data_IF_326785959055
#
_entry.id   IF_326785959055
#
_cell.length_a   1.000
_cell.length_b   1.000
_cell.length_c   1.000
_cell.angle_alpha   90.00
_cell.angle_beta   90.00
_cell.angle_gamma   90.00
#
_symmetry.space_group_name_H-M   'P 1'
#
loop_
_entity.id
_entity.type
_entity.pdbx_description
1 polymer ?
#
# COMPACT_ATOMS: atom_id res chain seq x y z
N UNK A 1 -40.49 31.32 -19.08
CA UNK A 1 -40.18 29.78 -19.45
C UNK A 1 -38.78 29.93 -19.07
N UNK A 2 -37.81 30.80 -20.03
CA UNK A 2 -36.31 30.53 -19.33
C UNK A 2 -35.77 30.69 -18.55
N UNK A 3 -36.80 31.89 -17.30
CA UNK A 3 -36.28 31.38 -15.60
C UNK A 3 -36.23 30.24 -15.19
N UNK A 4 -37.40 29.50 -15.81
CA UNK A 4 -37.48 27.94 -14.87
C UNK A 4 -36.21 26.54 -15.50
N UNK A 5 -36.23 26.67 -16.81
CA UNK A 5 -35.10 26.20 -17.56
C UNK A 5 -33.72 26.10 -16.54
N UNK A 6 -33.62 27.35 -16.38
CA UNK A 6 -31.89 27.57 -15.29
C UNK A 6 -32.25 26.89 -14.10
N UNK A 7 -33.36 27.03 -13.22
CA UNK A 7 -33.36 26.45 -12.12
C UNK A 7 -33.54 25.12 -11.87
N UNK A 8 -34.25 24.15 -13.03
CA UNK A 8 -33.88 22.84 -12.96
C UNK A 8 -32.67 22.22 -13.47
N UNK A 9 -31.71 22.85 -14.14
CA UNK A 9 -30.57 22.88 -14.74
C UNK A 9 -29.43 22.81 -13.82
N UNK A 10 -29.59 24.01 -12.77
CA UNK A 10 -28.86 23.89 -11.68
C UNK A 10 -29.30 22.93 -10.55
N UNK A 11 -30.19 22.97 -10.17
CA UNK A 11 -30.50 21.35 -9.49
C UNK A 11 -30.13 20.04 -9.62
N UNK A 12 -30.37 19.74 -11.01
CA UNK A 12 -29.72 18.43 -11.27
C UNK A 12 -28.40 18.62 -11.41
N UNK A 13 -27.01 19.32 -11.64
CA UNK A 13 -25.67 20.06 -11.29
C UNK A 13 -25.32 19.43 -10.11
N UNK A 14 -26.02 19.83 -8.84
CA UNK A 14 -25.82 20.53 -7.29
C UNK A 14 -26.35 18.55 -7.43
N UNK A 15 -27.10 18.12 -7.50
CA UNK A 15 -27.02 16.80 -6.91
C UNK A 15 -26.43 15.83 -7.77
N UNK A 16 -25.63 16.24 -8.64
CA UNK A 16 -24.98 14.87 -9.31
C UNK A 16 -23.43 15.02 -8.65
N UNK A 17 -22.92 16.42 -8.04
CA UNK A 17 -22.26 16.56 -7.45
C UNK A 17 -21.96 16.09 -5.80
N UNK A 18 -23.14 16.20 -5.48
CA UNK A 18 -23.41 16.09 -3.94
C UNK A 18 -23.87 14.29 -3.43
N UNK A 19 -24.30 14.03 -4.88
CA UNK A 19 -24.35 12.30 -4.71
C UNK A 19 -22.85 11.63 -5.02
N UNK A 20 -21.97 12.25 -5.65
CA UNK A 20 -20.45 11.68 -6.05
C UNK A 20 -19.40 11.97 -4.71
N UNK A 21 -19.75 12.88 -3.78
CA UNK A 21 -18.88 13.60 -3.19
C UNK A 21 -19.18 12.65 -1.70
N UNK A 22 -20.43 11.97 -1.38
CA UNK A 22 -21.23 10.98 -0.37
C UNK A 22 -20.76 9.67 -1.03
N UNK A 23 -20.77 9.56 -2.25
CA UNK A 23 -20.30 8.21 -2.85
C UNK A 23 -19.08 7.89 -2.71
N UNK A 24 -18.37 8.97 -3.20
CA UNK A 24 -16.63 8.82 -2.89
C UNK A 24 -16.19 8.52 -1.63
N UNK A 25 -16.79 8.64 -0.25
CA UNK A 25 -16.91 9.01 1.10
C UNK A 25 -16.93 7.54 1.66
N UNK A 26 -17.94 6.89 0.87
CA UNK A 26 -18.62 5.42 1.24
C UNK A 26 -17.25 4.37 0.38
N UNK A 27 -17.02 4.87 -0.86
CA UNK A 27 -16.05 4.19 -1.27
C UNK A 27 -14.96 4.14 -0.88
N UNK A 28 -13.64 5.13 -0.45
CA UNK A 28 -12.75 5.66 0.13
C UNK A 28 -12.72 4.55 1.45
N UNK A 29 -13.87 4.26 2.44
CA UNK A 29 -13.63 3.80 3.62
C UNK A 29 -13.65 1.93 2.98
N UNK A 30 -14.89 1.83 2.46
CA UNK A 30 -14.30 0.33 1.82
C UNK A 30 -13.18 -0.15 1.32
N UNK A 31 -12.28 0.48 0.34
CA UNK A 31 -11.38 0.32 0.06
C UNK A 31 -10.11 0.34 0.96
N UNK A 32 -9.95 1.30 2.34
CA UNK A 32 -9.15 1.58 3.25
C UNK A 32 -9.53 0.21 4.10
N UNK A 33 -10.73 -0.46 4.19
CA UNK A 33 -11.11 -1.53 5.04
C UNK A 33 -10.28 -3.15 4.48
N UNK A 34 -10.62 -2.79 3.12
CA UNK A 34 -10.35 -3.79 2.65
C UNK A 34 -8.47 -3.90 1.79
N UNK A 35 -8.07 -2.60 2.01
CA UNK A 35 -6.61 -2.73 1.69
C UNK A 35 -5.92 -3.21 2.59
N UNK A 36 -4.77 -4.13 2.54
CA UNK A 36 -3.92 -5.04 3.76
C UNK A 36 -2.37 -3.49 3.76
N UNK A 37 -2.06 -3.32 2.87
CA UNK A 37 -1.43 -1.75 2.64
C UNK A 37 -1.69 0.03 3.15
N UNK A 38 -2.65 -0.33 3.77
CA UNK A 38 -3.43 1.15 3.86
C UNK A 38 -3.03 1.52 5.24
N UNK A 39 -2.66 1.66 6.32
CA UNK A 39 -1.70 1.49 7.11
C UNK A 39 -0.44 2.04 7.17
N UNK A 40 0.05 2.24 5.91
CA UNK A 40 1.49 2.42 5.31
C UNK A 40 1.31 4.15 5.38
N UNK A 41 -0.11 4.79 4.78
CA UNK A 41 -0.08 6.05 4.55
C UNK A 41 -0.24 7.11 5.82
N UNK A 42 -0.47 5.98 6.79
CA UNK A 42 -0.85 7.31 7.80
C UNK A 42 0.51 8.35 8.43
N UNK A 43 2.10 7.73 7.74
CA UNK A 43 3.34 8.01 8.11
C UNK A 43 3.31 9.18 6.65
N UNK A 44 2.30 9.20 6.02
CA UNK A 44 2.58 10.39 4.88
C UNK A 44 3.00 12.46 5.82
N UNK A 45 2.02 12.54 6.54
CA UNK A 45 2.65 13.08 7.70
C UNK A 45 4.14 14.07 8.13
N UNK A 46 5.26 12.90 7.79
CA UNK A 46 6.58 13.29 7.70
C UNK A 46 6.88 13.76 6.57
N UNK A 47 6.00 13.60 5.26
CA UNK A 47 6.46 14.55 3.80
C UNK A 47 6.20 15.65 3.70
N UNK A 48 6.43 16.14 2.65
CA UNK A 48 6.36 17.63 2.41
C UNK A 48 6.08 17.48 0.60
N UNK A 49 5.25 18.22 0.20
CA UNK A 49 4.67 18.06 -0.93
C UNK A 49 5.43 19.28 -1.56
N UNK A 50 6.13 19.38 -2.77
CA UNK A 50 6.66 20.56 -3.65
C UNK A 50 6.13 20.82 -5.04
N UNK A 51 5.27 20.19 -4.60
CA UNK A 51 4.69 20.62 -6.59
C UNK A 51 5.18 19.43 -7.12
N UNK A 52 3.97 19.06 -8.44
CA UNK A 52 4.22 18.43 -9.22
C UNK A 52 4.09 16.54 -8.70
N UNK A 53 5.24 15.92 -8.85
CA UNK A 53 4.98 14.42 -8.80
C UNK A 53 6.36 14.24 -7.58
N UNK A 54 6.76 15.51 -6.88
CA UNK A 54 8.06 15.55 -6.05
C UNK A 54 7.52 15.96 -4.89
N UNK A 55 8.42 14.51 -3.81
CA UNK A 55 7.61 14.87 -2.92
C UNK A 55 9.47 14.51 -1.86
N UNK A 56 9.31 15.09 -0.71
CA UNK A 56 10.75 15.76 0.23
C UNK A 56 10.54 15.11 1.40
N UNK A 57 11.18 13.80 0.97
CA UNK A 57 11.16 13.12 2.84
C UNK A 57 12.10 13.25 3.73
N UNK A 58 11.98 13.83 5.28
CA UNK A 58 13.44 14.31 5.95
C UNK A 58 14.29 13.22 6.29
N UNK A 59 15.62 13.03 6.05
CA UNK A 59 16.78 12.23 6.36
C UNK A 59 17.20 12.81 7.55
N UNK A 60 17.89 12.38 8.89
CA UNK A 60 18.57 12.87 9.40
C UNK A 60 19.75 11.59 9.82
N UNK A 61 21.25 12.15 9.45
CA UNK A 61 21.73 11.25 10.26
C UNK A 61 22.49 12.61 11.41
N UNK A 62 23.13 11.31 12.00
CA UNK A 62 24.00 12.20 13.04
C UNK A 62 25.31 11.28 13.91
N UNK A 63 26.03 11.86 14.07
CA UNK A 63 27.58 11.64 14.45
C UNK A 63 26.94 10.78 15.95
N UNK A 64 27.72 9.75 16.51
CA UNK A 64 28.21 8.92 17.73
C UNK A 64 28.48 9.52 19.02
N UNK A 65 28.38 8.96 20.10
CA UNK A 65 29.10 9.44 21.02
C UNK A 65 31.02 8.96 20.84
N UNK A 66 31.37 10.31 21.43
CA UNK A 66 33.08 10.42 21.27
C UNK A 66 33.41 10.61 22.85
N UNK A 67 34.72 9.86 23.33
CA UNK A 67 35.24 9.93 24.13
C UNK A 67 35.46 11.76 24.53
N UNK A 68 35.01 11.40 26.50
CA UNK A 68 34.72 12.91 27.02
C UNK A 68 36.02 13.13 27.69
N UNK A 69 37.13 14.13 26.99
CA UNK A 69 38.59 15.05 27.89
C UNK A 69 38.01 15.63 28.65
N UNK A 70 38.47 15.14 29.86
CA UNK A 70 38.26 15.95 30.98
C UNK A 70 38.98 17.05 30.87
N UNK A 71 39.87 17.81 30.33
CA UNK A 71 40.57 18.97 30.04
C UNK A 71 40.54 19.92 28.69
N UNK A 72 39.89 18.96 27.67
CA UNK A 72 39.23 19.27 26.17
C UNK A 72 37.60 19.52 26.70
N UNK A 73 36.97 18.73 27.21
CA UNK A 73 35.71 18.91 26.88
C UNK A 73 35.08 18.30 26.02
N UNK A 74 33.61 18.32 25.37
CA UNK A 74 33.20 17.44 24.10
C UNK A 74 33.72 17.76 23.39
N UNK A 75 34.08 16.53 22.38
CA UNK A 75 33.99 16.78 21.15
C UNK A 75 33.03 17.01 20.49
N UNK A 76 33.03 17.80 19.50
CA UNK A 76 31.98 18.46 18.63
C UNK A 76 31.44 17.23 17.68
N UNK A 77 29.89 17.05 17.86
CA UNK A 77 29.25 15.87 16.67
C UNK A 77 28.60 16.93 16.04
N UNK A 78 28.41 16.29 14.48
CA UNK A 78 27.13 16.78 13.44
C UNK A 78 26.22 16.15 13.49
N UNK A 79 25.26 17.05 13.34
CA UNK A 79 23.53 16.86 13.13
C UNK A 79 23.51 17.13 11.22
N UNK A 80 23.08 16.14 10.65
CA UNK A 80 22.62 16.53 9.18
C UNK A 80 21.52 16.25 9.03
N UNK A 81 20.35 16.93 8.67
CA UNK A 81 19.26 17.11 8.03
C UNK A 81 18.84 17.40 7.22
N UNK A 82 18.33 16.58 6.33
CA UNK A 82 18.20 16.37 4.90
C UNK A 82 16.81 16.06 4.27
N UNK A 83 16.49 16.80 3.54
CA UNK A 83 15.38 16.21 2.75
C UNK A 83 15.82 15.88 1.27
N UNK A 84 15.35 14.86 1.47
CA UNK A 84 15.45 13.96 -0.10
C UNK A 84 14.59 14.16 -0.70
N UNK A 85 14.77 14.55 -2.27
CA UNK A 85 13.33 14.59 -3.12
C UNK A 85 13.06 12.96 -4.03
N UNK A 86 11.93 12.65 -3.42
CA UNK A 86 11.72 11.66 -4.35
C UNK A 86 10.81 11.81 -4.93
N UNK A 87 10.63 11.07 -6.54
CA UNK A 87 9.65 11.77 -7.62
C UNK A 87 8.74 9.93 -7.40
N UNK A 88 7.20 10.29 -7.67
CA UNK A 88 5.89 9.28 -7.82
C UNK A 88 5.96 8.57 -8.90
N UNK A 89 5.99 7.74 -9.41
CA UNK A 89 6.44 7.08 -10.24
C UNK A 89 4.64 6.07 -10.70
N UNK A 90 3.93 5.68 -10.15
CA UNK A 90 3.11 5.01 -10.13
C UNK A 90 1.73 5.87 -10.46
N UNK A 91 1.51 6.23 -11.60
CA UNK A 91 0.27 6.98 -12.09
C UNK A 91 -0.39 6.01 -12.95
N UNK A 92 -1.69 5.67 -12.43
CA UNK A 92 -2.46 5.01 -12.91
C UNK A 92 -4.06 4.76 -12.86
N UNK A 93 -4.58 5.13 -13.88
CA UNK A 93 -6.26 5.36 -14.31
C UNK A 93 -6.80 4.70 -14.60
N UNK A 94 -8.14 4.28 -14.49
CA UNK A 94 -9.24 3.54 -16.40
C UNK A 94 -10.52 4.39 -16.18
N UNK A 95 -10.98 4.68 -17.51
CA UNK A 95 -11.97 5.14 -17.84
C UNK A 95 -13.13 4.28 -18.14
N UNK A 96 -14.50 3.70 -17.81
CA UNK A 96 -15.01 3.43 -18.10
C UNK A 96 -16.42 4.34 -18.86
N UNK A 97 -16.89 3.77 -19.92
CA UNK A 97 -17.82 4.87 -20.44
C UNK A 97 -18.96 4.11 -21.07
N UNK A 98 -20.49 4.17 -20.78
CA UNK A 98 -21.56 4.01 -21.08
C UNK A 98 -22.11 4.70 -22.10
N UNK A 99 -23.53 4.37 -22.95
CA UNK A 99 -23.70 4.70 -24.12
C UNK A 99 -24.81 5.32 -23.70
N UNK A 100 -25.45 6.89 -24.08
CA UNK A 100 -26.95 7.30 -23.63
C UNK A 100 -27.82 6.64 -23.63
N UNK A 101 -28.07 5.77 -24.53
CA UNK A 101 -29.28 4.98 -24.67
C UNK A 101 -29.54 3.86 -23.98
N UNK A 102 -28.79 3.33 -23.20
CA UNK A 102 -28.38 2.39 -22.56
C UNK A 102 -29.17 2.69 -20.84
N UNK A 103 -28.46 3.85 -20.54
CA UNK A 103 -28.94 4.35 -18.90
C UNK A 103 -29.82 5.30 -18.84
N UNK A 104 -30.50 5.07 -18.22
CA UNK A 104 -31.29 6.19 -17.62
C UNK A 104 -30.41 7.05 -16.37
N UNK A 105 -30.55 8.53 -16.26
CA UNK A 105 -30.02 9.23 -15.94
C UNK A 105 -29.95 8.87 -14.25
N UNK A 106 -30.83 8.46 -13.55
CA UNK A 106 -31.14 8.25 -12.47
C UNK A 106 -30.57 6.92 -11.94
N UNK A 107 -30.12 5.72 -12.96
CA UNK A 107 -29.89 4.74 -12.62
C UNK A 107 -28.34 4.98 -13.12
N UNK A 108 -27.88 5.41 -14.01
CA UNK A 108 -26.78 5.64 -13.80
C UNK A 108 -25.45 5.93 -12.72
N UNK A 109 -26.22 6.74 -11.64
CA UNK A 109 -25.31 7.27 -10.42
C UNK A 109 -25.45 5.49 -9.76
N UNK A 110 -26.20 5.38 -9.60
CA UNK A 110 -26.18 4.04 -9.05
C UNK A 110 -25.35 3.00 -9.64
N UNK A 111 -25.22 2.86 -10.80
CA UNK A 111 -24.58 1.80 -11.79
C UNK A 111 -22.94 2.29 -11.98
N UNK A 112 -22.90 3.34 -12.14
CA UNK A 112 -21.23 4.20 -12.01
C UNK A 112 -20.57 3.64 -10.40
N UNK A 113 -21.35 4.29 -9.68
CA UNK A 113 -21.38 3.83 -8.31
C UNK A 113 -21.01 1.77 -8.22
N UNK A 114 -21.90 1.53 -8.26
CA UNK A 114 -21.45 -0.16 -8.10
C UNK A 114 -19.81 -0.78 -8.90
N UNK A 115 -20.16 0.05 -9.95
CA UNK A 115 -18.94 0.03 -10.94
C UNK A 115 -17.66 -0.13 -10.63
N UNK A 116 -17.32 1.28 -9.87
CA UNK A 116 -16.19 1.96 -9.04
C UNK A 116 -15.99 1.58 -8.04
N UNK A 117 -17.00 0.93 -7.33
CA UNK A 117 -16.81 0.19 -5.98
C UNK A 117 -15.97 -1.97 -6.26
N UNK A 118 -16.60 -1.97 -7.38
CA UNK A 118 -16.20 -3.57 -7.25
C UNK A 118 -14.91 -2.91 -7.93
N UNK A 119 -14.62 -2.29 -9.13
CA UNK A 119 -13.02 -2.05 -9.72
C UNK A 119 -12.41 -1.76 -8.85
N UNK A 120 -12.51 -0.87 -7.50
CA UNK A 120 -11.60 -0.53 -6.10
C UNK A 120 -11.14 -1.43 -5.59
N UNK A 121 -12.15 -2.55 -5.38
CA UNK A 121 -11.87 -3.84 -4.46
C UNK A 121 -11.20 -4.81 -5.46
N UNK A 122 -11.52 -5.01 -6.88
CA UNK A 122 -10.87 -5.98 -7.17
C UNK A 122 -9.81 -5.28 -8.19
N UNK A 123 -9.49 -4.81 -8.65
CA UNK A 123 -8.20 -4.15 -9.22
C UNK A 123 -7.54 -3.94 -8.40
N UNK A 124 -8.02 -1.74 -8.09
CA UNK A 124 -7.08 -0.95 -7.36
C UNK A 124 -6.51 -1.59 -6.20
N UNK A 125 -6.85 -2.31 -5.57
CA UNK A 125 -6.78 -2.68 -4.15
C UNK A 125 -5.59 -3.26 -4.15
N UNK A 126 -5.79 -4.79 -4.51
CA UNK A 126 -4.72 -5.42 -5.39
C UNK A 126 -3.29 -5.16 -5.85
N UNK A 127 -3.63 -4.61 -6.49
CA UNK A 127 -2.55 -3.40 -7.71
C UNK A 127 -1.57 -2.95 -6.38
N UNK A 128 -2.31 -2.28 -5.85
CA UNK A 128 -1.23 -1.09 -4.49
C UNK A 128 -0.76 -1.67 -3.88
N UNK A 129 -1.78 -3.33 -3.33
CA UNK A 129 -0.70 -3.56 -2.45
C UNK A 129 0.17 -4.67 -3.06
N UNK A 130 0.14 -5.20 -4.09
CA UNK A 130 1.18 -5.78 -4.57
C UNK A 130 2.33 -5.22 -5.26
N UNK A 131 2.08 -3.90 -5.71
CA UNK A 131 3.25 -2.66 -5.54
C UNK A 131 4.28 -2.63 -4.57
N UNK A 132 2.84 -2.00 -3.45
CA UNK A 132 3.77 -2.27 -1.98
C UNK A 132 4.83 -2.75 -1.80
N UNK A 133 4.04 -4.58 -1.57
CA UNK A 133 4.91 -5.46 -0.87
C UNK A 133 5.66 -5.80 -1.97
N UNK A 134 5.46 -5.57 -2.97
CA UNK A 134 7.19 -5.89 -4.08
C UNK A 134 8.08 -4.61 -3.83
N UNK A 135 7.91 -3.62 -3.54
CA UNK A 135 8.97 -2.53 -3.88
C UNK A 135 9.53 -2.49 -2.27
N UNK A 136 8.60 -3.18 -1.09
CA UNK A 136 9.37 -3.40 0.12
C UNK A 136 10.39 -4.64 0.04
N UNK A 137 10.23 -5.44 -0.30
CA UNK A 137 10.78 -6.71 -0.85
C UNK A 137 12.67 -6.20 -1.41
N UNK A 138 11.96 -5.71 -2.73
CA UNK A 138 13.12 -5.55 -3.57
C UNK A 138 14.41 -4.75 -3.03
N UNK A 139 13.42 -3.50 -1.95
CA UNK A 139 14.39 -2.66 -1.08
C UNK A 139 15.11 -3.13 0.28
N UNK A 140 14.45 -4.61 0.63
CA UNK A 140 15.07 -5.48 1.86
C UNK A 140 15.89 -6.18 1.29
N UNK A 141 16.00 -7.08 -0.08
CA UNK A 141 16.87 -7.79 -0.84
C UNK A 141 17.91 -7.00 -1.42
N UNK A 142 18.02 -5.57 -1.81
CA UNK A 142 19.34 -4.99 -2.23
C UNK A 142 20.10 -4.87 -1.10
N UNK A 143 19.54 -4.46 0.23
CA UNK A 143 20.41 -4.44 1.55
C UNK A 143 20.36 -6.08 1.98
N UNK A 144 20.05 -6.84 1.74
CA UNK A 144 20.41 -8.22 2.34
C UNK A 144 19.85 -8.44 3.31
N UNK A 145 18.37 -7.74 3.96
CA UNK A 145 17.42 -7.63 4.35
C UNK A 145 16.64 -9.02 4.36
N UNK A 146 16.99 -10.26 3.85
CA UNK A 146 15.86 -11.04 2.96
C UNK A 146 16.60 -12.47 3.77
N UNK A 147 15.42 -13.55 4.09
CA UNK A 147 15.70 -15.02 4.23
C UNK A 147 15.34 -15.62 2.93
N UNK A 148 16.11 -16.89 2.79
CA UNK A 148 15.31 -17.48 1.45
C UNK A 148 15.49 -19.52 1.70
N UNK A 149 14.87 -19.76 0.76
CA UNK A 149 14.73 -21.09 0.84
C UNK A 149 14.18 -21.61 1.93
N UNK A 150 12.90 -20.83 2.68
CA UNK A 150 12.12 -21.70 3.07
C UNK A 150 10.65 -21.98 3.25
N UNK A 151 10.28 -23.07 2.96
CA UNK A 151 8.82 -23.35 2.99
C UNK A 151 8.35 -23.86 4.05
N UNK A 152 7.21 -22.93 4.79
CA UNK A 152 6.81 -23.27 5.78
C UNK A 152 6.49 -24.69 6.27
N UNK A 153 6.27 -25.30 7.46
CA UNK A 153 5.44 -26.38 7.85
C UNK A 153 4.90 -26.03 9.56
N UNK A 154 4.13 -26.45 10.00
CA UNK A 154 3.60 -26.98 10.82
C UNK A 154 4.06 -26.96 12.52
N UNK A 155 5.27 -27.56 12.30
CA UNK A 155 6.05 -27.48 13.32
C UNK A 155 7.72 -26.58 13.47
N UNK A 156 8.06 -25.59 12.07
CA UNK A 156 8.98 -24.95 12.37
C UNK A 156 8.16 -23.28 12.07
N UNK A 157 7.24 -22.77 11.71
CA UNK A 157 6.63 -21.74 11.36
C UNK A 157 7.00 -20.84 12.23
N UNK A 158 6.69 -21.50 13.22
CA UNK A 158 6.43 -20.36 14.51
C UNK A 158 8.06 -19.86 15.19
N UNK A 159 8.72 -20.96 15.38
CA UNK A 159 10.24 -20.88 15.68
C UNK A 159 11.03 -20.14 14.61
N UNK A 160 10.67 -20.25 13.38
CA UNK A 160 11.76 -19.43 12.49
C UNK A 160 10.99 -17.65 12.32
N UNK A 161 9.73 -17.89 12.21
CA UNK A 161 9.10 -16.55 12.81
C UNK A 161 9.89 -15.54 13.56
N UNK A 162 9.97 -16.25 14.82
CA UNK A 162 10.13 -15.51 15.99
C UNK A 162 11.93 -15.36 15.75
N UNK A 163 12.85 -16.16 15.54
CA UNK A 163 14.28 -15.88 14.60
C UNK A 163 14.01 -14.49 13.86
N UNK A 164 13.22 -14.21 12.82
CA UNK A 164 12.89 -13.23 12.22
C UNK A 164 12.56 -12.37 12.52
N UNK A 165 11.66 -12.32 13.32
CA UNK A 165 11.12 -10.81 14.50
C UNK A 165 12.69 -10.49 15.14
N UNK A 166 13.59 -11.24 15.69
CA UNK A 166 14.55 -11.18 16.64
C UNK A 166 15.36 -10.66 16.14
N UNK A 167 15.90 -10.45 15.04
CA UNK A 167 16.52 -10.18 13.46
C UNK A 167 16.57 -8.64 13.64
N UNK A 168 15.29 -8.54 13.51
CA UNK A 168 14.42 -7.41 13.32
C UNK A 168 15.00 -6.11 14.56
N UNK A 169 14.00 -7.19 15.63
CA UNK A 169 14.30 -6.33 17.31
C UNK A 169 15.68 -6.25 17.57
N UNK A 170 17.36 -6.82 17.31
CA UNK A 170 18.09 -6.66 17.45
C UNK A 170 18.70 -5.34 16.88
N UNK A 171 17.62 -4.63 15.72
CA UNK A 171 18.43 -3.78 15.10
C UNK A 171 17.25 -2.27 15.96
N UNK A 172 16.18 -2.74 16.52
CA UNK A 172 15.19 -1.42 16.52
C UNK A 172 14.91 -1.41 18.13
N UNK A 173 15.16 -2.28 18.61
CA UNK A 173 14.70 -2.57 20.19
C UNK A 173 13.52 -3.92 19.99
N UNK A 174 13.60 -4.60 21.73
CA UNK A 174 11.69 -4.77 21.79
C UNK A 174 10.57 -4.45 21.64
N UNK A 175 11.22 -2.71 22.00
CA UNK A 175 9.45 -1.87 22.30
C UNK A 175 9.32 -1.59 20.85
N UNK A 176 9.89 -1.95 19.88
CA UNK A 176 9.04 -1.60 18.54
C UNK A 176 8.26 -2.05 17.84
N UNK A 177 6.97 -1.66 17.73
CA UNK A 177 5.38 -2.07 17.39
C UNK A 177 6.05 -2.71 15.60
N UNK A 178 5.85 -3.81 15.29
CA UNK A 178 6.32 -4.19 14.35
C UNK A 178 4.79 -4.76 13.57
N UNK A 179 4.62 -4.43 12.29
CA UNK A 179 3.70 -5.14 11.93
C UNK A 179 4.14 -6.54 10.48
N UNK A 180 3.40 -7.75 10.94
CA UNK A 180 3.67 -9.21 10.37
C UNK A 180 2.51 -9.28 9.06
N UNK A 181 3.33 -8.65 7.49
CA UNK A 181 2.13 -9.04 6.79
C UNK A 181 2.63 -10.88 6.14
N UNK A 182 2.20 -11.75 6.52
CA UNK A 182 2.13 -13.06 5.46
C UNK A 182 0.78 -13.31 4.53
N UNK A 183 1.89 -13.89 3.56
CA UNK A 183 0.62 -14.90 2.67
C UNK A 183 -0.32 -15.55 3.30
N UNK A 184 -1.66 -15.43 2.94
CA UNK A 184 -2.57 -16.22 3.61
C UNK A 184 -2.17 -18.18 3.16
N UNK A 185 -1.86 -18.60 2.73
CA UNK A 185 -1.60 -19.86 2.41
C UNK A 185 -0.57 -20.19 3.88
N UNK A 186 0.35 -19.23 3.88
CA UNK A 186 1.38 -19.21 5.26
C UNK A 186 0.04 -19.20 6.35
N UNK A 187 -0.44 -18.27 6.40
CA UNK A 187 -1.13 -17.62 7.23
C UNK A 187 -1.92 -19.00 7.84
N UNK A 188 -2.78 -19.98 6.80
CA UNK A 188 -2.96 -20.96 7.01
C UNK A 188 -2.29 -21.96 8.17
N UNK A 189 -1.44 -21.98 7.51
CA UNK A 189 -0.09 -22.90 8.26
C UNK A 189 0.28 -22.70 9.64
N UNK A 190 0.03 -21.50 9.52
CA UNK A 190 0.02 -20.80 11.05
C UNK A 190 -0.33 -21.10 12.00
N UNK A 191 -1.66 -21.07 11.29
CA UNK A 191 -2.89 -21.39 12.69
C UNK A 191 -3.03 -22.81 12.49
N UNK A 192 -2.34 -23.43 11.87
CA UNK A 192 -2.67 -24.94 12.06
C UNK A 192 -1.50 -25.75 13.04
N UNK A 193 -0.52 -24.93 13.35
CA UNK A 193 0.45 -25.24 14.23
C UNK A 193 0.20 -24.71 15.95
N UNK A 194 0.58 -26.19 16.43
CA UNK A 194 -0.59 -26.76 17.71
C UNK A 194 0.52 -25.85 18.62
N UNK A 195 1.65 -25.16 18.47
CA UNK A 195 2.52 -24.43 19.90
C UNK A 195 1.49 -23.19 19.71
N UNK A 196 0.69 -22.66 18.80
CA UNK A 196 0.56 -21.35 18.72
C UNK A 196 -0.88 -20.92 19.50
N UNK A 197 -1.60 -22.28 20.06
CA UNK A 197 -2.85 -21.72 21.05
C UNK A 197 -2.56 -20.59 22.37
N UNK A 198 -1.12 -20.65 22.76
CA UNK A 198 -0.91 -19.54 23.72
C UNK A 198 -0.87 -17.89 23.38
N UNK A 199 0.01 -18.02 22.22
CA UNK A 199 0.00 -16.83 21.86
C UNK A 199 -0.07 -15.67 20.76
N UNK A 200 -1.87 -16.40 20.13
CA UNK A 200 -2.21 -15.34 20.05
C UNK A 200 -3.69 -14.66 20.66
N UNK A 201 -3.63 -13.22 19.94
CA UNK A 201 -4.61 -12.27 20.63
C UNK A 201 -5.36 -11.88 19.63
N UNK A 202 -6.09 -11.37 19.52
CA UNK A 202 -7.16 -10.42 18.98
C UNK A 202 -6.75 -9.15 19.16
N UNK A 203 -6.40 -7.91 18.71
CA UNK A 203 -5.95 -6.58 18.52
C UNK A 203 -6.46 -6.11 17.86
N UNK A 204 -6.93 -4.25 18.24
CA UNK A 204 -7.40 -3.09 17.60
C UNK A 204 -6.39 -2.94 16.68
N UNK A 205 -6.39 -3.27 15.11
CA UNK A 205 -5.24 -2.23 14.19
C UNK A 205 -5.74 -0.84 13.26
N UNK A 206 -5.17 0.18 13.83
CA UNK A 206 -5.34 1.13 13.12
C UNK A 206 -5.23 1.72 11.60
N UNK A 207 -6.41 1.61 10.48
CA UNK A 207 -5.66 1.50 9.67
C UNK A 207 -6.49 2.85 8.85
N UNK A 208 -5.42 3.87 8.58
CA UNK A 208 -6.06 4.82 7.97
C UNK A 208 -7.18 5.88 9.22
N UNK A 209 -8.72 5.55 8.97
CA UNK A 209 -9.51 6.31 9.78
C UNK A 209 -10.56 4.83 10.22
N UNK A 210 -9.84 3.82 9.79
CA UNK A 210 -11.07 2.79 10.49
C UNK A 210 -9.75 1.77 11.21
N UNK A 211 -10.70 0.97 12.15
CA UNK A 211 -10.26 0.25 13.30
C UNK A 211 -10.53 -1.36 12.84
N UNK A 212 -9.76 -1.89 12.40
CA UNK A 212 -9.79 -3.01 11.84
C UNK A 212 -9.42 -4.63 13.33
N UNK A 213 -10.12 -5.36 13.20
CA UNK A 213 -9.52 -7.03 14.19
C UNK A 213 -8.75 -7.49 13.58
N UNK A 214 -7.27 -7.48 13.98
CA UNK A 214 -6.25 -8.40 13.45
C UNK A 214 -5.63 -9.27 14.75
N UNK A 215 -5.66 -10.24 14.16
CA UNK A 215 -4.96 -11.82 14.71
C UNK A 215 -3.71 -10.94 15.25
N UNK A 216 -2.56 -11.20 16.44
CA UNK A 216 -1.93 -10.09 16.69
C UNK A 216 -0.59 -11.43 17.73
N UNK A 217 0.56 -11.89 17.23
CA UNK A 217 1.29 -12.49 17.83
C UNK A 217 1.89 -11.91 19.21
N UNK A 218 1.35 -12.39 20.56
CA UNK A 218 1.68 -12.23 22.14
C UNK A 218 0.86 -10.81 22.36
N UNK A 219 -0.22 -10.42 21.39
CA UNK A 219 -0.54 -9.21 21.82
C UNK A 219 -0.18 -8.27 21.27
N UNK A 220 0.88 -8.08 20.99
CA UNK A 220 2.20 -7.09 20.57
C UNK A 220 2.12 -6.89 18.60
N UNK A 221 2.56 -8.12 18.32
CA UNK A 221 2.61 -7.88 16.81
C UNK A 221 1.31 -8.17 15.81
N UNK A 222 0.54 -7.45 15.47
CA UNK A 222 -0.41 -7.71 14.40
C UNK A 222 -0.31 -8.32 12.92
N UNK A 223 -0.61 -9.29 12.98
CA UNK A 223 -0.10 -10.18 11.49
C UNK A 223 -1.54 -9.53 10.54
N UNK A 224 -1.37 -9.19 9.36
CA UNK A 224 -1.89 -8.74 8.25
C UNK A 224 -1.78 -10.09 7.23
N UNK A 225 -3.04 -10.49 6.88
CA UNK A 225 -3.22 -11.74 5.98
C UNK A 225 -3.53 -11.37 4.53
N UNK A 226 -2.38 -11.45 3.72
CA UNK A 226 -2.61 -10.74 2.26
C UNK A 226 -2.60 -12.10 1.12
N UNK A 227 -3.17 -12.45 0.07
CA UNK A 227 -3.46 -13.04 -0.56
C UNK A 227 -2.37 -13.38 -1.49
N UNK A 228 -2.13 -14.69 -1.58
CA UNK A 228 -0.46 -14.70 -2.31
C UNK A 228 0.10 -14.18 -3.89
N UNK A 229 -1.14 -14.09 -4.50
CA UNK A 229 -1.18 -13.40 -6.13
C UNK A 229 -0.59 -11.73 -5.67
N UNK A 230 -0.43 -10.96 -4.40
CA UNK A 230 0.03 -10.12 -4.21
C UNK A 230 1.59 -9.60 -3.55
N UNK A 231 1.87 -11.28 -3.21
CA UNK A 231 2.95 -11.40 -2.40
C UNK A 231 4.29 -12.18 -3.12
N UNK A 232 4.76 -11.33 -3.84
CA UNK A 232 6.06 -11.46 -5.01
C UNK A 232 7.15 -10.38 -4.74
N UNK A 233 7.79 -11.12 -5.38
CA UNK A 233 8.99 -9.99 -5.21
C UNK A 233 9.32 -8.96 -6.04
N UNK A 234 8.67 -9.48 -7.36
CA UNK A 234 8.28 -8.45 -8.41
C UNK A 234 7.07 -8.82 -9.32
N UNK A 235 6.61 -7.62 -9.89
CA UNK A 235 5.19 -7.41 -10.78
C UNK A 235 6.06 -6.47 -12.51
N UNK A 236 4.79 -6.94 -13.15
CA UNK A 236 4.52 -6.44 -14.14
C UNK A 236 3.19 -5.48 -14.45
N UNK A 237 3.39 -4.02 -14.34
CA UNK A 237 1.98 -3.31 -14.06
C UNK A 237 1.80 -2.67 -15.62
N UNK A 238 0.89 -3.81 -16.13
CA UNK A 238 0.29 -3.14 -17.31
C UNK A 238 -0.34 -2.02 -17.93
N UNK A 239 0.18 -1.28 -18.78
CA UNK A 239 0.29 -0.42 -19.50
C UNK A 239 -0.91 -0.36 -19.93
N UNK A 240 -2.15 -1.01 -20.27
CA UNK A 240 -3.22 -1.16 -20.70
C UNK A 240 -3.07 -0.45 -22.24
N UNK A 241 -1.99 -0.54 -23.04
CA UNK A 241 -1.79 -0.09 -24.56
C UNK A 241 -1.39 -1.32 -25.29
N UNK A 242 -0.43 -1.19 -24.59
CA UNK A 242 0.86 -2.80 -25.20
C UNK A 242 0.29 -4.03 -25.46
N UNK A 243 0.67 -4.51 -26.75
CA UNK A 243 -0.22 -5.68 -27.59
C UNK A 243 0.31 -6.81 -25.96
N UNK A 244 -1.09 -7.34 -25.53
CA UNK A 244 -1.12 -8.64 -24.50
C UNK A 244 -1.02 -8.24 -23.29
N UNK A 245 -0.92 -6.32 -22.69
CA UNK A 245 -1.22 -5.80 -21.62
C UNK A 245 -2.65 -4.71 -21.52
N UNK A 246 -3.26 -4.70 -22.76
CA UNK A 246 -4.76 -3.89 -22.91
C UNK A 246 -5.73 -4.26 -22.06
N UNK A 247 -5.86 -5.05 -21.47
CA UNK A 247 -6.55 -5.37 -20.10
C UNK A 247 -5.64 -4.52 -18.80
N UNK A 248 -4.99 -4.10 -18.78
CA UNK A 248 -4.20 -3.40 -17.63
C UNK A 248 -4.28 -4.45 -16.73
N UNK A 249 -3.95 -3.66 -15.26
CA UNK A 249 -3.93 -4.36 -14.28
C UNK A 249 -2.36 -4.85 -13.87
N UNK A 250 -2.05 -6.25 -13.33
CA UNK A 250 -0.50 -6.82 -13.00
C UNK A 250 -0.63 -7.70 -13.04
N UNK A 251 0.60 -8.26 -13.24
CA UNK A 251 0.96 -9.76 -13.59
C UNK A 251 2.26 -9.93 -12.71
N UNK A 252 2.61 -11.22 -11.98
CA UNK A 252 4.31 -11.67 -11.99
C UNK A 252 4.83 -11.30 -12.68
N UNK A 253 6.38 -10.93 -12.77
CA UNK A 253 7.53 -10.99 -13.39
C UNK A 253 7.80 -12.10 -13.93
N UNK A 254 8.81 -12.46 -14.80
CA UNK A 254 9.44 -13.67 -15.20
C UNK A 254 10.47 -13.86 -14.18
N UNK A 255 10.65 -14.79 -12.99
CA UNK A 255 11.68 -15.23 -11.84
C UNK A 255 11.15 -14.82 -10.58
N UNK A 256 9.94 -13.98 -10.73
CA UNK A 256 9.23 -13.69 -9.45
C UNK A 256 9.51 -14.58 -8.31
N UNK A 257 9.68 -14.41 -7.30
CA UNK A 257 9.68 -15.14 -6.07
C UNK A 257 8.52 -14.78 -5.23
N UNK A 258 8.01 -15.85 -4.24
CA UNK A 258 7.19 -16.09 -3.42
C UNK A 258 7.26 -15.44 -2.26
N UNK A 259 6.70 -14.54 -1.42
CA UNK A 259 6.80 -14.34 -0.26
C UNK A 259 6.06 -14.70 0.92
N UNK A 260 6.75 -15.20 1.99
CA UNK A 260 6.23 -16.16 2.91
C UNK A 260 5.63 -15.12 3.85
N UNK A 261 6.78 -14.23 4.45
CA UNK A 261 5.69 -13.14 5.30
C UNK A 261 6.90 -11.55 5.16
N UNK A 262 6.77 -10.32 5.42
CA UNK A 262 7.43 -9.18 5.99
C UNK A 262 7.10 -8.67 7.16
N UNK A 263 8.35 -8.56 7.65
CA UNK A 263 8.76 -7.24 9.08
C UNK A 263 9.02 -6.58 8.84
N UNK A 264 8.00 -5.63 9.58
CA UNK A 264 8.74 -4.32 9.38
C UNK A 264 7.75 -3.50 10.34
N UNK A 265 8.97 -2.38 10.93
CA UNK A 265 8.12 -1.67 11.73
C UNK A 265 6.83 -0.44 11.08
N UNK A 266 6.03 -0.46 12.34
CA UNK A 266 5.47 0.42 11.66
C UNK A 266 5.33 1.98 11.44
N UNK A 267 6.27 2.22 11.82
CA UNK A 267 6.59 3.72 11.17
C UNK A 267 7.35 3.57 10.03
N UNK A 268 8.06 3.00 9.65
CA UNK A 268 9.12 2.12 8.13
C UNK A 268 8.78 2.80 7.22
N UNK A 269 7.48 1.82 6.37
CA UNK A 269 7.42 2.48 4.99
C UNK A 269 6.39 3.85 5.17
N UNK A 270 6.62 4.76 4.05
CA UNK A 270 5.88 5.91 4.26
C UNK A 270 4.97 5.60 2.59
N UNK A 271 3.51 4.98 2.36
CA UNK A 271 3.36 5.70 1.28
C UNK A 271 2.12 6.72 1.06
N UNK A 272 2.54 7.48 0.08
CA UNK A 272 1.82 8.70 -0.22
C UNK A 272 0.84 8.26 -1.46
N UNK A 273 -0.21 8.97 -1.65
CA UNK A 273 -1.36 9.55 -2.10
C UNK A 273 -1.65 10.56 -2.78
N UNK A 274 -1.54 11.12 -3.84
CA UNK A 274 -1.61 12.39 -4.46
C UNK A 274 -3.15 12.30 -4.87
N UNK A 275 -3.08 11.77 -5.70
CA UNK A 275 -4.49 11.79 -6.84
C UNK A 275 -5.67 10.48 -6.37
N UNK A 276 -6.62 10.60 -5.23
CA UNK A 276 -7.51 8.98 -5.54
C UNK A 276 -8.74 10.10 -5.26
N UNK A 277 -8.95 9.67 -6.93
CA UNK A 277 -10.53 10.43 -7.42
C UNK A 277 -11.43 9.30 -8.09
N UNK A 278 -12.12 10.01 -8.01
CA UNK A 278 -13.49 8.90 -9.00
C UNK A 278 -13.79 10.41 -9.79
N UNK A 279 -14.32 10.85 -10.91
CA UNK A 279 -14.97 11.54 -11.68
C UNK A 279 -16.40 11.35 -12.05
N UNK A 280 -17.48 11.61 -12.86
CA UNK A 280 -18.60 11.43 -13.28
C UNK A 280 -18.78 12.51 -14.03
N UNK A 281 -19.20 11.93 -15.50
CA UNK A 281 -18.93 12.94 -16.48
C UNK A 281 -20.39 12.86 -17.09
N UNK A 282 -21.52 13.23 -16.65
CA UNK A 282 -22.59 13.34 -18.36
C UNK A 282 -22.20 13.81 -19.76
N UNK A 283 -23.40 13.12 -20.56
CA UNK A 283 -23.17 13.04 -22.25
C UNK A 283 -23.04 14.43 -22.88
N UNK A 284 -23.17 15.41 -21.81
CA UNK A 284 -23.09 17.39 -22.46
C UNK A 284 -21.75 17.24 -22.50
N UNK A 285 -21.48 17.12 -21.03
CA UNK A 285 -19.91 17.50 -20.72
C UNK A 285 -18.80 16.19 -20.98
N UNK A 286 -18.90 15.23 -21.77
CA UNK A 286 -18.16 14.55 -22.12
C UNK A 286 -17.60 14.43 -23.97
N UNK A 287 -16.80 14.97 -23.95
CA UNK A 287 -16.47 15.59 -25.46
C UNK A 287 -16.27 14.81 -26.77
N UNK A 288 -15.89 13.71 -26.52
CA UNK A 288 -15.12 12.68 -27.14
C UNK A 288 -16.27 11.38 -27.85
N UNK A 289 -17.49 11.31 -26.79
CA UNK A 289 -18.75 10.84 -27.56
C UNK A 289 -19.72 11.28 -26.70
N UNK A 290 -20.99 11.13 -27.08
CA UNK A 290 -22.33 11.19 -26.62
C UNK A 290 -22.69 10.26 -25.60
N UNK A 291 -22.12 10.03 -24.06
CA UNK A 291 -21.88 8.81 -23.97
C UNK A 291 -21.70 9.36 -21.68
N UNK A 292 -22.06 8.97 -21.25
CA UNK A 292 -22.28 8.92 -19.89
C UNK A 292 -20.35 8.62 -19.65
N UNK A 293 -19.71 9.04 -18.79
CA UNK A 293 -18.14 8.58 -18.49
C UNK A 293 -18.14 8.34 -16.67
N UNK A 294 -17.49 7.56 -16.62
CA UNK A 294 -16.85 7.71 -14.77
C UNK A 294 -15.34 7.11 -15.39
N UNK A 295 -14.24 7.63 -14.79
CA UNK A 295 -13.11 7.99 -14.29
C UNK A 295 -12.36 7.51 -12.81
N UNK A 296 -11.75 6.87 -13.25
CA UNK A 296 -10.52 6.62 -11.55
C UNK A 296 -9.06 7.09 -11.77
N UNK A 297 -8.60 7.70 -10.87
CA UNK A 297 -7.02 8.19 -11.70
C UNK A 297 -6.80 7.99 -9.53
N UNK A 298 -5.25 7.15 -9.54
CA UNK A 298 -4.19 7.25 -8.64
C UNK A 298 -3.16 7.63 -8.58
N UNK A 299 -2.43 8.34 -8.34
CA UNK A 299 -1.12 9.04 -8.25
C UNK A 299 -0.65 8.59 -7.19
N UNK A 300 0.52 7.65 -6.61
CA UNK A 300 1.03 7.10 -5.53
C UNK A 300 2.46 6.62 -5.42
N UNK A 301 2.88 6.53 -4.45
CA UNK A 301 4.39 5.67 -4.85
C UNK A 301 4.57 4.90 -3.27
N UNK A 302 5.41 4.37 -2.78
CA UNK A 302 6.67 4.00 -1.13
C UNK A 302 7.94 4.33 -1.17
N UNK A 303 8.28 4.70 -0.12
CA UNK A 303 9.21 5.06 0.35
C UNK A 303 9.67 4.70 1.62
N UNK A 304 11.26 3.49 1.78
CA UNK A 304 11.39 3.58 3.19
C UNK A 304 12.53 4.35 2.98
N UNK A 305 12.83 5.19 4.23
CA UNK A 305 14.15 6.13 4.71
C UNK A 305 15.29 4.73 4.65
N UNK A 306 16.28 5.10 4.81
CA UNK A 306 17.81 4.47 4.23
C UNK A 306 17.71 3.52 5.90
N UNK A 307 18.19 4.40 6.76
CA UNK A 307 18.53 4.64 7.89
C UNK A 307 16.94 3.32 8.72
N UNK A 308 15.97 3.00 8.07
CA UNK A 308 14.88 2.16 8.56
C UNK A 308 14.50 0.73 7.85
N UNK A 309 15.86 0.98 6.70
CA UNK A 309 15.62 -0.42 5.83
C UNK A 309 15.95 -1.49 6.36
N UNK A 310 17.61 -1.42 7.54
CA UNK A 310 17.85 -2.31 8.38
C UNK A 310 17.51 -3.13 9.32
N UNK A 311 15.91 -2.08 9.78
CA UNK A 311 15.27 -2.80 10.44
C UNK A 311 14.16 -3.40 10.32
N UNK A 312 13.85 -4.15 8.30
CA UNK A 312 13.04 -4.64 7.92
C UNK A 312 13.36 -6.00 7.77
N UNK A 313 12.51 -7.08 7.49
CA UNK A 313 12.74 -8.10 7.06
C UNK A 313 11.69 -8.74 6.27
N UNK A 314 12.69 -9.43 5.26
CA UNK A 314 11.58 -10.25 4.15
C UNK A 314 12.36 -11.86 4.23
N UNK A 315 10.99 -12.40 4.02
CA UNK A 315 11.20 -14.12 4.00
C UNK A 315 10.79 -14.82 2.57
N UNK A 316 11.34 -15.16 2.02
CA UNK A 316 10.91 -15.58 0.61
C UNK A 316 11.29 -17.47 0.53
N UNK A 317 10.07 -17.96 -0.10
CA UNK A 317 10.16 -19.29 -0.53
C UNK A 317 10.94 -19.80 -1.39
N UNK A 318 11.88 -19.73 -2.23
CA UNK A 318 12.42 -19.80 -3.21
C UNK A 318 14.44 -19.35 -2.97
N UNK A 319 15.20 -20.03 -3.73
CA UNK A 319 16.44 -19.78 -3.40
C UNK A 319 17.00 -18.30 -3.97
N UNK A 320 17.83 -17.86 -3.18
CA UNK A 320 18.52 -16.40 -4.17
C UNK A 320 18.54 -16.65 -5.35
N UNK A 321 17.49 -15.79 -6.15
CA UNK A 321 18.41 -15.96 -7.33
C UNK A 321 19.99 -15.66 -7.52
N UNK A 322 20.63 -16.82 -8.31
CA UNK A 322 21.97 -16.79 -8.63
C UNK A 322 22.47 -14.74 -8.99
N UNK A 323 23.30 -14.53 -9.02
CA UNK A 323 23.46 -13.49 -9.56
C UNK A 323 24.11 -13.94 -10.45
N UNK A 324 23.70 -14.25 -11.87
CA UNK A 324 24.04 -14.19 -13.48
C UNK A 324 25.04 -13.19 -13.84
N UNK A 325 26.73 -14.13 -13.37
CA UNK A 325 27.95 -14.11 -13.90
C UNK A 325 28.17 -13.36 -15.10
#
# INVERSE_FOLDING_TARGET
RQRQMCIRDRCIMANVFEYASVFQSELDKAAVEQATSGWMELNDKLVRYNGGADVKIPSMDMDGLADYDRDKGFVEGSVNLKWETKTMTQDRGRQFTFDENEVNETNFVVTAAQVMGEFQRTKVIPEIDAYRYSKIASLCIDKDRAGYEYTPTESDILQKLYYDIAAVQDVVGEDTPLVITMARPVAAIFDMSSTLSKSLSVMDFKQGDVTVKVKSLNGEHPILRVGSGRMKTSYIFNDGTTGGQEKGGFTAAEGAQDINWIICPRTAPIAVSRTDKVRIFDPETYQKKRAWATDYRKYHDLWVPDNKLEAMWVNIKQAKAGVGG
#
